data_IF_549639691236
#
_entry.id   IF_549639691236
#
_cell.length_a   1.000
_cell.length_b   1.000
_cell.length_c   1.000
_cell.angle_alpha   90.00
_cell.angle_beta   90.00
_cell.angle_gamma   90.00
#
_symmetry.space_group_name_H-M   'P 1'
#
loop_
_entity.id
_entity.type
_entity.pdbx_description
1 polymer ?
#
# COMPACT_ATOMS: atom_id res chain seq x y z
N UNK A 1 -7.06 10.01 -25.61
CA UNK A 1 -5.43 10.14 -25.34
C UNK A 1 -4.96 9.27 -26.34
N UNK A 2 -4.31 9.82 -27.40
CA UNK A 2 -4.00 8.18 -28.10
C UNK A 2 -2.85 8.06 -28.17
N UNK A 3 -2.10 8.34 -27.36
CA UNK A 3 -1.17 7.35 -27.40
C UNK A 3 -0.51 6.72 -25.37
N UNK A 4 -1.08 6.32 -24.75
CA UNK A 4 -0.80 6.20 -23.47
C UNK A 4 -0.69 4.79 -23.60
N UNK A 5 0.93 4.73 -23.20
CA UNK A 5 1.23 3.29 -23.34
C UNK A 5 1.44 2.58 -21.85
N UNK A 6 0.83 0.74 -22.21
CA UNK A 6 0.40 0.57 -21.03
C UNK A 6 1.80 -0.50 -20.78
N UNK A 7 1.83 -1.48 -19.60
CA UNK A 7 3.01 -1.93 -19.26
C UNK A 7 2.10 -3.07 -18.30
N UNK A 8 2.30 -4.36 -18.66
CA UNK A 8 1.65 -5.62 -18.11
C UNK A 8 2.26 -5.52 -16.71
N UNK A 9 1.27 -6.48 -15.63
CA UNK A 9 1.77 -6.57 -14.41
C UNK A 9 1.80 -7.77 -13.83
N UNK A 10 1.77 -9.23 -15.18
CA UNK A 10 1.98 -10.48 -14.90
C UNK A 10 0.37 -11.15 -14.67
N UNK A 11 -0.28 -10.81 -14.00
CA UNK A 11 -1.53 -11.02 -13.53
C UNK A 11 -2.90 -10.75 -14.41
N UNK A 12 -2.61 -10.11 -15.35
CA UNK A 12 -3.85 -10.15 -16.43
C UNK A 12 -4.07 -8.62 -16.10
N UNK A 13 -3.97 -7.78 -15.34
CA UNK A 13 -4.01 -6.19 -15.43
C UNK A 13 -2.55 -5.14 -16.18
N UNK A 14 -3.59 -4.07 -16.42
CA UNK A 14 -2.54 -3.16 -17.29
C UNK A 14 -2.44 -1.90 -17.01
N UNK A 15 -1.82 -1.62 -16.19
CA UNK A 15 -0.85 0.03 -15.92
C UNK A 15 -0.49 0.83 -16.73
N UNK A 16 -1.14 2.45 -17.36
CA UNK A 16 -0.47 2.87 -17.78
C UNK A 16 0.68 3.86 -17.34
N UNK A 17 1.92 4.07 -18.23
CA UNK A 17 2.94 4.73 -17.60
C UNK A 17 2.93 5.52 -16.38
N UNK A 18 1.65 6.72 -16.41
CA UNK A 18 1.88 7.52 -15.27
C UNK A 18 1.71 6.66 -14.16
N UNK A 19 0.47 5.80 -14.43
CA UNK A 19 -0.21 5.13 -12.88
C UNK A 19 0.90 4.35 -12.35
N UNK A 20 1.68 3.75 -13.52
CA UNK A 20 2.41 3.30 -12.50
C UNK A 20 4.28 3.50 -11.76
N UNK A 21 4.15 4.82 -12.03
CA UNK A 21 4.60 5.48 -11.27
C UNK A 21 4.26 5.79 -9.37
N UNK A 22 2.97 5.59 -9.29
CA UNK A 22 2.23 5.47 -8.29
C UNK A 22 1.82 4.63 -7.81
N UNK A 23 2.15 3.57 -8.31
CA UNK A 23 2.14 2.00 -7.91
C UNK A 23 3.08 1.43 -6.89
N UNK A 24 2.40 1.06 -5.55
CA UNK A 24 3.32 0.88 -4.27
C UNK A 24 3.36 -1.24 -5.00
N UNK A 25 4.63 -1.60 -5.35
CA UNK A 25 5.05 -2.84 -5.24
C UNK A 25 5.61 -3.11 -4.57
N UNK A 26 6.73 -2.42 -3.44
CA UNK A 26 7.50 -3.12 -2.73
C UNK A 26 6.95 -2.50 -1.24
N UNK A 27 7.15 -2.79 0.00
CA UNK A 27 6.62 -2.12 1.12
C UNK A 27 7.14 -1.17 1.62
N UNK A 28 8.89 -0.80 1.09
CA UNK A 28 9.78 0.03 1.16
C UNK A 28 9.07 1.33 0.69
N UNK A 29 8.29 1.16 -0.23
CA UNK A 29 7.77 2.34 -0.95
C UNK A 29 7.19 3.32 -0.21
N UNK A 30 6.15 2.32 0.65
CA UNK A 30 5.55 3.03 1.69
C UNK A 30 6.28 3.90 3.12
N UNK A 31 7.33 2.90 3.30
CA UNK A 31 8.14 3.48 4.21
C UNK A 31 8.09 4.91 4.79
N UNK A 32 8.11 5.96 3.54
CA UNK A 32 7.87 7.34 3.96
C UNK A 32 6.38 7.63 4.54
N UNK A 33 5.64 7.13 3.92
CA UNK A 33 4.48 7.53 4.60
C UNK A 33 4.19 7.18 6.12
N UNK A 34 5.04 5.52 6.44
CA UNK A 34 4.65 5.38 7.50
C UNK A 34 5.14 5.81 8.94
N UNK A 35 6.56 6.54 7.84
CA UNK A 35 7.00 7.32 9.09
C UNK A 35 6.06 8.62 9.40
N UNK A 36 5.67 9.19 8.25
CA UNK A 36 4.70 10.04 8.27
C UNK A 36 3.62 10.76 9.17
N UNK A 37 2.99 8.83 8.93
CA UNK A 37 2.15 8.55 10.21
C UNK A 37 2.16 8.44 11.50
N UNK A 38 3.82 8.09 11.96
CA UNK A 38 3.97 8.17 13.05
C UNK A 38 4.74 9.44 13.32
N UNK A 39 5.03 9.91 12.89
CA UNK A 39 5.43 11.38 13.12
C UNK A 39 3.86 12.32 13.67
N UNK A 40 3.15 12.37 12.88
CA UNK A 40 1.59 12.92 13.45
C UNK A 40 1.40 12.52 14.14
N UNK A 41 1.23 11.21 14.64
CA UNK A 41 0.49 10.50 16.18
C UNK A 41 1.54 11.25 17.41
N UNK A 42 2.60 11.00 17.20
CA UNK A 42 3.53 11.67 18.15
C UNK A 42 4.02 13.29 18.37
N UNK A 43 3.44 14.12 17.13
CA UNK A 43 2.84 15.62 17.34
C UNK A 43 1.60 15.25 18.20
N UNK A 44 0.84 14.79 18.41
CA UNK A 44 -0.77 14.76 18.88
C UNK A 44 -0.38 14.05 20.48
N UNK A 45 0.69 13.97 20.93
CA UNK A 45 1.38 13.31 22.17
C UNK A 45 0.64 12.18 22.37
N UNK A 46 0.62 11.19 21.47
CA UNK A 46 0.71 9.81 21.60
C UNK A 46 0.98 8.72 20.69
N UNK A 47 2.32 8.64 21.32
CA UNK A 47 3.40 8.08 20.52
C UNK A 47 3.33 6.59 20.40
N UNK A 48 2.76 6.11 19.48
CA UNK A 48 3.05 4.92 18.63
C UNK A 48 4.49 3.83 19.09
N UNK A 49 4.39 3.24 20.13
CA UNK A 49 5.18 2.50 20.55
C UNK A 49 5.34 1.13 19.98
N UNK A 50 4.61 0.68 19.87
CA UNK A 50 4.54 -0.79 19.16
C UNK A 50 4.90 -0.55 18.04
N UNK A 51 5.82 -2.06 17.74
CA UNK A 51 6.00 -1.94 16.30
C UNK A 51 4.41 -2.29 14.88
N UNK A 52 4.56 -1.37 14.39
CA UNK A 52 3.12 -1.74 13.44
C UNK A 52 3.27 -2.38 12.39
N UNK A 53 3.59 -4.04 11.89
CA UNK A 53 3.60 -4.41 10.23
C UNK A 53 2.95 -3.96 9.64
N UNK A 54 3.76 -3.54 8.50
CA UNK A 54 3.29 -2.97 7.35
C UNK A 54 3.87 -4.44 6.31
N UNK A 55 2.13 -4.76 5.55
CA UNK A 55 2.30 -5.90 4.94
C UNK A 55 1.43 -5.43 3.48
N UNK A 56 2.31 -5.96 2.14
CA UNK A 56 1.71 -5.94 0.93
C UNK A 56 1.21 -7.40 1.02
N UNK A 57 -0.40 -7.56 0.72
CA UNK A 57 -1.11 -8.45 0.19
C UNK A 57 -1.42 -8.09 -0.88
N UNK A 58 -1.95 -9.62 -1.24
CA UNK A 58 -3.08 -9.88 -2.89
C UNK A 58 -4.50 -9.30 -2.27
N UNK A 59 -5.32 -8.86 -2.92
CA UNK A 59 -6.59 -8.52 -2.67
C UNK A 59 -7.34 -9.51 -2.02
N UNK A 60 -7.35 -10.66 -2.40
CA UNK A 60 -7.89 -12.12 -1.86
C UNK A 60 -8.03 -12.27 -0.29
N UNK A 61 -6.06 -12.33 -0.44
CA UNK A 61 -5.44 -12.38 1.27
C UNK A 61 -6.30 -11.57 2.46
N UNK A 62 -6.71 -10.06 1.59
CA UNK A 62 -7.25 -9.30 2.74
C UNK A 62 -8.29 -9.34 3.12
N UNK A 63 -8.72 -9.84 1.72
CA UNK A 63 -10.81 -10.49 2.26
C UNK A 63 -10.74 -11.16 3.33
N UNK A 64 -10.09 -12.37 3.05
CA UNK A 64 -9.67 -13.53 3.49
C UNK A 64 -10.14 -13.14 5.25
N UNK A 65 -8.68 -12.06 5.52
CA UNK A 65 -8.65 -11.55 6.62
C UNK A 65 -9.52 -10.74 7.38
N UNK A 66 -10.44 -10.12 7.04
CA UNK A 66 -11.29 -9.20 7.19
C UNK A 66 -12.57 -9.90 7.42
N UNK A 67 -13.02 -11.32 6.49
CA UNK A 67 -13.97 -11.45 7.01
C UNK A 67 -13.79 -12.59 8.17
N UNK A 68 -12.45 -12.92 8.34
CA UNK A 68 -12.09 -13.74 9.85
C UNK A 68 -12.26 -12.79 10.91
N UNK A 69 -12.29 -11.47 11.37
CA UNK A 69 -12.64 -10.48 12.02
C UNK A 69 -13.66 -10.53 11.89
N UNK A 70 -14.91 -10.96 11.42
CA UNK A 70 -15.99 -10.99 11.67
C UNK A 70 -16.33 -11.99 12.74
N UNK A 71 -15.81 -12.65 12.71
CA UNK A 71 -16.29 -13.90 13.82
C UNK A 71 -15.99 -13.84 14.60
#
# INVERSE_FOLDING_TARGET
PRNVQYVSLGDGRKLCLECLHFSIMDTSECQPLFLDIREFYEGLNMKVGQQIPLLLVERQALNEAMEGEKQ
#
